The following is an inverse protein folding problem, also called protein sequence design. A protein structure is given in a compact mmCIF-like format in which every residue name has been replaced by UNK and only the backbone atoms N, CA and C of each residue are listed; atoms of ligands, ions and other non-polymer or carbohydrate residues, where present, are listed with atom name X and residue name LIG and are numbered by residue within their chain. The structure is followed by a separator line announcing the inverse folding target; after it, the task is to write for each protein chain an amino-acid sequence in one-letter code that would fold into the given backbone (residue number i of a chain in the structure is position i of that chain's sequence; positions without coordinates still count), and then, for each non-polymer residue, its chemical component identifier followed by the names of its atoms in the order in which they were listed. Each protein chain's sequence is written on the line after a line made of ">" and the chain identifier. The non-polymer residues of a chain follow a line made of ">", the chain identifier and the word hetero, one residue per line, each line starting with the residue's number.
data_IF_269926661379
#
_entry.id   IF_269926661379
#
_cell.length_a   1.000
_cell.length_b   1.000
_cell.length_c   1.000
_cell.angle_alpha   90.00
_cell.angle_beta   90.00
_cell.angle_gamma   90.00
#
_symmetry.space_group_name_H-M   'P 1'
#
loop_
_entity.id
_entity.type
_entity.pdbx_description
1 polymer ?
#
# COMPACT_ATOMS: atom_id res chain seq x y z
N UNK A 1 20.24 8.16 -7.29
CA UNK A 1 19.48 7.29 -8.71
C UNK A 1 17.83 6.64 -7.87
N UNK A 2 18.13 5.79 -7.31
CA UNK A 2 16.69 5.77 -6.69
C UNK A 2 15.52 6.19 -6.12
N UNK A 3 16.08 7.19 -4.91
CA UNK A 3 15.18 8.21 -4.48
C UNK A 3 14.70 8.82 -6.11
N UNK A 4 15.55 9.53 -6.42
CA UNK A 4 14.70 10.41 -7.78
C UNK A 4 13.31 9.67 -8.54
N UNK A 5 13.98 7.89 -8.95
CA UNK A 5 12.92 7.48 -9.47
C UNK A 5 11.84 7.00 -8.79
N UNK A 6 11.77 6.75 -7.37
CA UNK A 6 10.74 6.87 -6.92
C UNK A 6 9.52 7.81 -6.61
N UNK A 7 10.26 9.18 -6.38
CA UNK A 7 10.03 10.35 -6.31
C UNK A 7 8.76 10.75 -7.66
N UNK A 8 9.57 10.49 -8.79
CA UNK A 8 8.70 10.59 -9.96
C UNK A 8 7.69 9.80 -9.76
N UNK A 9 7.73 8.75 -10.07
CA UNK A 9 6.77 7.62 -9.93
C UNK A 9 5.38 7.89 -8.96
N UNK A 10 5.90 8.59 -7.74
CA UNK A 10 5.09 8.38 -6.80
C UNK A 10 3.74 9.82 -7.11
N UNK A 11 4.89 11.32 -7.69
CA UNK A 11 4.16 12.40 -8.36
C UNK A 11 3.18 11.52 -9.54
N UNK A 12 3.81 10.83 -10.27
CA UNK A 12 3.04 10.20 -11.37
C UNK A 12 1.69 9.50 -11.07
N UNK A 13 1.50 8.99 -9.99
CA UNK A 13 0.92 7.84 -8.95
C UNK A 13 -0.19 8.86 -8.73
N UNK A 14 0.39 10.05 -7.94
CA UNK A 14 -0.50 10.93 -7.37
C UNK A 14 -1.47 12.01 -8.68
N UNK A 15 -0.23 12.91 -9.01
CA UNK A 15 -1.49 13.78 -10.43
C UNK A 15 -2.09 12.96 -11.61
N UNK A 16 -1.74 12.12 -11.17
CA UNK A 16 -2.61 11.66 -12.91
C UNK A 16 -3.31 10.03 -12.77
N UNK A 17 -2.60 8.53 -12.20
CA UNK A 17 -3.09 7.87 -11.97
C UNK A 17 -3.92 7.30 -11.07
N UNK A 18 -3.54 8.24 -9.84
CA UNK A 18 -4.30 7.52 -8.57
C UNK A 18 -5.51 8.47 -8.46
N UNK A 19 -5.03 9.79 -9.44
CA UNK A 19 -6.43 11.05 -9.10
C UNK A 19 -7.82 10.78 -10.50
N UNK A 20 -7.13 9.84 -11.85
CA UNK A 20 -8.02 9.62 -12.75
C UNK A 20 -8.49 8.31 -12.50
N UNK A 21 -7.92 7.63 -11.37
CA UNK A 21 -8.68 5.67 -11.31
C UNK A 21 -10.38 5.57 -11.23
N UNK A 22 -11.35 5.55 -12.06
CA UNK A 22 -12.35 5.26 -11.53
C UNK A 22 -13.07 3.52 -11.46
N UNK A 23 -11.93 3.30 -12.11
CA UNK A 23 -12.25 1.46 -11.51
C UNK A 23 -11.47 1.24 -10.14
N UNK A 24 -12.32 0.87 -8.91
CA UNK A 24 -12.17 0.63 -8.31
C UNK A 24 -10.37 -0.73 -8.27
N UNK A 25 -10.13 -1.38 -9.27
CA UNK A 25 -9.41 -2.35 -9.39
C UNK A 25 -8.35 -1.66 -9.60
N UNK A 26 -7.82 -0.76 -10.56
CA UNK A 26 -6.97 0.11 -11.00
C UNK A 26 -6.66 1.38 -9.54
N UNK A 27 -7.21 1.63 -8.92
CA UNK A 27 -7.47 2.57 -7.67
C UNK A 27 -6.57 1.70 -6.99
N UNK A 28 -7.23 0.75 -6.40
CA UNK A 28 -6.44 0.02 -5.45
C UNK A 28 -5.07 -0.92 -5.77
N UNK A 29 -4.99 -0.92 -7.57
CA UNK A 29 -3.46 -1.27 -7.55
C UNK A 29 -2.13 -0.18 -7.76
N UNK A 30 -3.15 1.00 -8.45
CA UNK A 30 -1.86 2.05 -8.33
C UNK A 30 -1.70 2.59 -6.94
N UNK A 31 -2.74 2.34 -5.87
CA UNK A 31 -2.03 2.55 -4.26
C UNK A 31 -1.11 2.07 -3.67
N UNK A 32 -1.91 0.60 -4.30
CA UNK A 32 -0.64 -0.47 -3.59
C UNK A 32 0.49 0.05 -4.58
N UNK A 33 1.15 0.27 -5.61
CA UNK A 33 2.28 0.67 -5.81
C UNK A 33 2.62 1.60 -5.23
N UNK A 34 2.02 2.95 -5.02
CA UNK A 34 2.34 3.73 -3.87
C UNK A 34 3.06 3.26 -2.95
N UNK A 35 1.97 2.83 -2.06
CA UNK A 35 2.67 2.06 -1.06
C UNK A 35 4.39 1.11 -1.19
N UNK A 36 4.45 0.38 -2.21
CA UNK A 36 5.75 -0.26 -2.78
C UNK A 36 6.95 0.94 -3.11
N UNK A 37 6.91 1.75 -3.69
CA UNK A 37 7.32 3.36 -4.12
C UNK A 37 8.06 3.99 -2.32
N UNK A 38 6.83 3.92 -1.93
CA UNK A 38 7.51 4.46 -0.26
C UNK A 38 8.28 3.33 0.62
N UNK A 39 8.00 2.11 0.42
CA UNK A 39 8.37 1.32 1.10
C UNK A 39 10.46 1.60 0.75
N UNK A 40 10.43 1.14 -0.63
CA UNK A 40 11.44 1.32 -1.60
C UNK A 40 12.36 2.64 -0.98
N UNK A 41 11.66 3.74 -0.37
CA UNK A 41 12.08 5.01 0.02
C UNK A 41 12.79 4.73 1.18
N UNK A 42 12.14 3.98 1.95
CA UNK A 42 11.97 3.73 3.76
C UNK A 42 13.02 2.91 3.81
N UNK A 43 14.03 1.50 2.80
CA UNK A 43 14.94 0.85 2.92
C UNK A 43 16.53 2.04 3.07
N UNK A 44 16.18 3.28 1.53
CA UNK A 44 17.52 4.23 1.73
C UNK A 44 17.75 5.76 2.73
N UNK A 45 16.23 5.76 3.53
CA UNK A 45 16.09 6.79 4.06
C UNK A 45 16.55 6.41 5.53
N UNK A 46 17.05 8.08 6.30
CA UNK A 46 17.42 7.59 7.70
C UNK A 46 16.54 8.73 9.05
N UNK A 47 16.93 8.41 10.05
CA UNK A 47 16.58 9.67 10.83
C UNK A 47 14.81 9.83 10.54
N UNK A 48 14.54 10.94 10.80
CA UNK A 48 12.97 11.06 10.63
C UNK A 48 11.93 10.88 8.89
N UNK A 49 13.24 10.96 8.13
CA UNK A 49 12.67 10.95 7.05
C UNK A 49 12.28 9.51 6.60
N UNK A 50 12.85 8.73 7.76
CA UNK A 50 12.71 7.21 7.48
C UNK A 50 11.19 6.96 7.94
N UNK A 51 10.84 7.59 9.33
CA UNK A 51 9.57 7.05 9.75
C UNK A 51 8.53 7.79 9.09
N UNK A 52 8.49 9.05 8.87
CA UNK A 52 7.18 9.54 7.84
C UNK A 52 7.02 8.89 5.99
N UNK A 53 8.35 7.86 5.63
CA UNK A 53 8.45 7.12 4.23
C UNK A 53 7.60 5.62 4.95
N UNK A 54 7.93 5.80 6.33
CA UNK A 54 7.15 4.29 6.52
C UNK A 54 5.19 4.48 6.55
N UNK A 55 5.45 5.70 7.21
CA UNK A 55 4.03 6.30 7.60
C UNK A 55 2.86 6.11 6.31
N UNK A 56 3.93 6.86 5.44
CA UNK A 56 3.40 7.13 4.06
C UNK A 56 2.88 5.87 3.17
N UNK A 57 4.08 5.14 3.31
CA UNK A 57 3.65 3.88 2.53
C UNK A 57 2.88 2.97 3.27
N UNK A 58 2.17 2.87 4.86
CA UNK A 58 0.98 2.58 5.39
C UNK A 58 -0.18 2.98 5.02
N UNK A 59 -0.05 4.41 4.81
CA UNK A 59 -1.40 5.09 4.51
C UNK A 59 -1.96 4.21 3.57
N UNK A 60 -1.03 4.25 2.50
CA UNK A 60 -1.30 4.06 1.12
C UNK A 60 -2.10 2.56 1.08
N UNK A 61 -1.37 1.46 1.40
CA UNK A 61 -1.63 0.39 1.76
C UNK A 61 -3.11 0.16 2.69
N UNK A 62 -3.42 0.93 3.19
CA UNK A 62 -4.53 1.05 4.23
C UNK A 62 -5.52 1.37 3.20
N UNK A 63 -5.15 2.23 3.08
CA UNK A 63 -6.62 3.16 2.03
C UNK A 63 -6.96 1.98 1.02
N UNK A 64 -5.68 1.25 0.15
CA UNK A 64 -5.71 0.00 -1.08
C UNK A 64 -6.76 -1.25 -0.34
N UNK A 65 -6.60 -1.20 1.14
CA UNK A 65 -7.14 -2.40 1.62
C UNK A 65 -8.08 -1.97 1.44
N UNK A 66 -9.26 -0.69 2.02
CA UNK A 66 -10.13 -0.17 2.56
C UNK A 66 -11.01 0.02 1.64
N UNK A 67 -10.46 -0.06 0.36
CA UNK A 67 -11.03 0.43 -1.05
C UNK A 67 -11.66 -1.16 -1.44
N UNK A 68 -10.51 -1.86 -1.41
CA UNK A 68 -10.63 -3.48 -1.94
C UNK A 68 -11.54 -4.00 -1.48
N UNK A 69 -11.92 -3.97 0.11
CA UNK A 69 -12.21 -4.28 1.12
C UNK A 69 -13.91 -4.03 0.74
N UNK A 70 -14.16 -2.89 0.69
CA UNK A 70 -15.50 -1.97 0.32
C UNK A 70 -16.36 -2.80 -1.12
N UNK A 71 -15.28 -2.64 -2.31
CA UNK A 71 -15.51 -2.14 -4.16
C UNK A 71 -14.93 -3.48 -4.33
N UNK A 72 -14.51 -4.68 -3.65
CA UNK A 72 -14.07 -5.74 -4.90
C UNK A 72 -14.66 -7.16 -3.71
N UNK A 73 -15.10 -7.96 -4.61
CA UNK A 73 -15.27 -9.21 -3.56
C UNK A 73 -14.42 -10.02 -3.21
N UNK A 74 -14.26 -10.96 -2.02
CA UNK A 74 -13.46 -11.62 -0.91
C UNK A 74 -12.48 -12.43 -1.71
N UNK A 75 -13.22 -12.41 -3.04
CA UNK A 75 -12.36 -13.77 -3.99
C UNK A 75 -11.92 -12.87 -5.01
N UNK A 76 -11.38 -11.93 -4.76
CA UNK A 76 -10.99 -11.67 -5.94
C UNK A 76 -9.31 -11.75 -6.30
N UNK A 77 -8.98 -11.83 -7.37
CA UNK A 77 -7.27 -11.72 -7.14
C UNK A 77 -6.44 -10.91 -6.80
N UNK A 78 -6.94 -9.58 -6.81
CA UNK A 78 -6.09 -8.48 -6.56
C UNK A 78 -6.27 -8.09 -4.79
N UNK A 79 -6.79 -8.36 -4.37
CA UNK A 79 -7.23 -8.63 -2.85
C UNK A 79 -6.64 -9.90 -2.23
N UNK A 80 -6.79 -10.92 -2.46
CA UNK A 80 -5.84 -11.81 -2.43
C UNK A 80 -4.32 -11.44 -2.41
N UNK A 81 -3.96 -11.03 -3.33
CA UNK A 81 -2.27 -10.57 -3.82
C UNK A 81 -1.79 -9.39 -2.24
N UNK A 82 -3.24 -8.19 -1.97
CA UNK A 82 -3.19 -7.51 -1.47
C UNK A 82 -3.04 -8.46 0.39
N UNK A 83 -3.75 -8.69 0.28
CA UNK A 83 -3.69 -9.81 1.87
C UNK A 83 -2.38 -10.03 2.27
N UNK A 84 -1.55 -11.04 0.76
CA UNK A 84 -0.31 -11.51 0.93
C UNK A 84 0.90 -10.57 1.02
N UNK A 85 0.86 -9.22 0.23
CA UNK A 85 1.67 -8.30 0.39
C UNK A 85 1.84 -7.69 2.16
N UNK A 86 0.72 -7.65 2.37
CA UNK A 86 0.60 -6.68 3.71
C UNK A 86 1.14 -7.95 5.04
N UNK A 87 0.61 -9.21 4.65
CA UNK A 87 1.08 -10.08 5.64
C UNK A 87 2.56 -10.69 5.55
N UNK A 88 3.57 -10.06 3.94
CA UNK A 88 4.91 -10.16 3.80
C UNK A 88 5.78 -8.72 4.60
N UNK A 89 4.36 -7.75 4.53
CA UNK A 89 5.20 -5.98 5.45
C UNK A 89 5.23 -6.39 6.90
N UNK A 90 4.88 -7.63 7.32
CA UNK A 90 4.41 -8.30 8.41
C UNK A 90 5.92 -8.67 9.45
N UNK A 91 6.79 -8.46 8.89
CA UNK A 91 8.24 -9.19 8.91
C UNK A 91 8.80 -7.66 9.38
N UNK A 92 8.59 -6.55 9.28
CA UNK A 92 8.67 -5.01 9.12
C UNK A 92 7.76 -4.48 10.29
N UNK A 93 6.91 -4.97 10.51
CA UNK A 93 5.45 -4.13 11.84
C UNK A 93 5.86 -5.62 13.02
N UNK A 94 4.92 -4.43 14.46
CA UNK A 94 4.67 -5.29 15.15
C UNK A 94 3.13 -5.83 14.97
N UNK A 95 3.48 -7.86 15.01
CA UNK A 95 2.55 -8.26 14.66
C UNK A 95 0.89 -7.92 15.39
N UNK A 96 0.45 -7.02 16.16
CA UNK A 96 -0.83 -6.67 16.82
C UNK A 96 -1.29 -5.97 15.79
N UNK A 97 -0.76 -5.16 15.12
CA UNK A 97 -2.12 -4.09 14.40
C UNK A 97 -2.79 -4.88 13.23
N UNK A 98 -2.11 -5.92 12.70
CA UNK A 98 -2.23 -6.66 11.38
C UNK A 98 -3.17 -7.82 11.21
N UNK A 99 -2.95 -8.55 12.57
CA UNK A 99 -4.21 -9.95 12.69
C UNK A 99 -5.77 -9.16 12.69
N UNK A 100 -6.09 -7.85 13.07
CA UNK A 100 -7.46 -7.55 13.47
C UNK A 100 -8.24 -7.58 11.84
N UNK A 101 -8.07 -7.12 10.68
CA UNK A 101 -8.43 -7.14 9.50
C UNK A 101 -8.94 -8.53 8.51
N UNK A 102 -7.66 -9.71 9.32
CA UNK A 102 -7.97 -10.47 9.06
C UNK A 102 -8.65 -11.51 9.28
N UNK A 103 -8.58 -11.15 10.74
CA UNK A 103 -9.84 -12.57 11.41
C UNK A 103 -11.20 -11.78 11.00
N UNK A 104 -11.61 -10.84 10.48
CA UNK A 104 -12.77 -10.42 10.24
C UNK A 104 -13.41 -10.53 8.77
N UNK A 105 -11.78 -11.56 8.12
CA UNK A 105 -12.54 -12.10 6.68
C UNK A 105 -12.51 -13.36 6.45
N UNK A 106 -12.70 -14.27 8.02
CA UNK A 106 -12.95 -15.57 8.16
C UNK A 106 -14.53 -15.49 8.65
N UNK A 107 -15.02 -14.80 9.43
CA UNK A 107 -16.17 -14.70 9.54
C UNK A 107 -17.38 -14.32 8.61
#
# INVERSE_FOLDING_TARGET
>A
MLRSICTTTLELLDKYLIANATNPESKVFYLKMKGDYFRYLAEVARGDDRKQTIDNSQGAYQEAFDISKKEMQPTHPILLGLALNFSSLSALWPKQLLMRPLQNLVH
#
